data_IF_614161851496
#
_entry.id   IF_614161851496
#
_cell.length_a   1.000
_cell.length_b   1.000
_cell.length_c   1.000
_cell.angle_alpha   90.00
_cell.angle_beta   90.00
_cell.angle_gamma   90.00
#
_symmetry.space_group_name_H-M   'P 1'
#
loop_
_entity.id
_entity.type
_entity.pdbx_description
1 polymer ?
#
# COMPACT_ATOMS: atom_id res chain seq x y z
N UNK A 1 23.95 -6.82 7.76
CA UNK A 1 23.09 -6.22 6.24
C UNK A 1 22.89 -4.63 6.23
N UNK A 2 23.06 -3.91 6.90
CA UNK A 2 23.09 -2.18 6.86
C UNK A 2 24.12 -2.60 5.21
N UNK A 3 25.76 -2.40 5.09
CA UNK A 3 26.68 -2.68 4.53
C UNK A 3 25.63 -3.68 3.06
N UNK A 4 25.17 -4.48 2.38
CA UNK A 4 24.55 -5.19 1.96
C UNK A 4 23.59 -4.04 1.11
N UNK A 5 22.75 -3.52 2.06
CA UNK A 5 21.36 -2.26 1.40
C UNK A 5 22.40 -1.57 0.91
N UNK A 6 22.89 -0.60 1.83
CA UNK A 6 23.90 0.37 1.10
C UNK A 6 24.82 0.32 -0.72
N UNK A 7 25.13 -0.95 -0.22
CA UNK A 7 25.90 -1.45 -1.49
C UNK A 7 24.89 -1.49 -2.84
N UNK A 8 24.20 -1.96 -2.27
CA UNK A 8 22.52 -2.31 -3.17
C UNK A 8 22.19 -0.59 -3.83
N UNK A 9 21.96 0.25 -3.16
CA UNK A 9 21.36 1.28 -3.38
C UNK A 9 22.59 2.14 -4.23
N UNK A 10 23.89 1.92 -4.09
CA UNK A 10 25.03 2.77 -4.67
C UNK A 10 25.25 2.42 -6.01
N UNK A 11 24.74 0.95 -6.22
CA UNK A 11 24.97 -0.05 -7.62
C UNK A 11 23.67 0.14 -8.54
N UNK A 12 22.29 0.25 -7.87
CA UNK A 12 21.16 0.23 -8.64
C UNK A 12 20.85 1.61 -8.53
N UNK A 13 20.86 2.25 -9.70
CA UNK A 13 19.99 3.96 -9.60
C UNK A 13 18.60 4.01 -10.03
N UNK A 14 17.93 4.73 -9.40
CA UNK A 14 16.90 5.33 -9.54
C UNK A 14 15.64 3.74 -9.17
N UNK A 15 16.29 3.25 -7.81
CA UNK A 15 15.69 2.20 -7.13
C UNK A 15 15.18 2.96 -5.30
N UNK A 16 14.70 2.17 -4.77
CA UNK A 16 14.39 2.40 -3.72
C UNK A 16 14.57 1.12 -2.97
N UNK A 17 15.74 0.47 -2.33
CA UNK A 17 15.92 -0.57 -1.39
C UNK A 17 15.33 -0.68 -0.31
N UNK A 18 14.34 -1.97 -0.27
CA UNK A 18 14.41 -2.20 0.94
C UNK A 18 15.04 -3.80 1.90
N UNK A 19 15.67 -3.60 2.99
CA UNK A 19 16.04 -4.85 3.75
C UNK A 19 14.95 -5.52 4.57
N UNK A 20 14.35 -6.33 3.74
CA UNK A 20 13.32 -7.22 3.92
C UNK A 20 13.82 -7.87 4.71
N UNK A 21 13.00 -8.61 5.93
CA UNK A 21 12.86 -9.79 7.05
C UNK A 21 11.90 -11.00 6.94
N UNK A 22 12.93 -11.27 6.87
CA UNK A 22 12.25 -12.92 6.46
C UNK A 22 11.63 -13.65 7.91
N UNK A 23 10.18 -13.66 7.50
CA UNK A 23 9.20 -14.13 8.34
C UNK A 23 8.85 -15.89 8.62
N UNK A 24 9.81 -16.29 9.65
CA UNK A 24 10.17 -17.38 9.85
C UNK A 24 9.47 -17.67 10.84
N UNK A 25 9.15 -19.01 11.33
CA UNK A 25 8.11 -19.26 12.48
C UNK A 25 8.52 -18.54 13.41
N UNK A 26 9.12 -18.06 14.06
CA UNK A 26 9.67 -17.67 15.01
C UNK A 26 9.00 -16.45 15.43
N UNK A 27 8.37 -15.41 14.37
CA UNK A 27 8.12 -13.76 14.07
C UNK A 27 6.72 -13.91 14.89
N UNK A 28 6.31 -13.62 16.02
CA UNK A 28 4.69 -12.97 16.49
C UNK A 28 3.63 -13.23 15.32
N UNK A 29 2.75 -13.59 15.65
CA UNK A 29 1.38 -14.32 14.40
C UNK A 29 1.14 -12.60 14.05
N UNK A 30 1.11 -11.51 15.63
CA UNK A 30 0.71 -10.50 15.15
C UNK A 30 1.24 -9.60 14.21
N UNK A 31 2.46 -9.75 13.86
CA UNK A 31 3.52 -8.94 13.55
C UNK A 31 3.39 -9.93 11.63
N UNK A 32 3.14 -11.39 11.68
CA UNK A 32 2.62 -11.58 10.37
C UNK A 32 1.93 -11.46 9.74
N UNK A 33 0.26 -11.41 10.47
CA UNK A 33 -1.24 -10.85 10.42
C UNK A 33 -0.89 -9.33 10.08
N UNK A 34 0.01 -8.64 10.55
CA UNK A 34 -0.52 -7.11 10.41
C UNK A 34 0.46 -6.70 8.96
N UNK A 35 1.59 -7.63 8.67
CA UNK A 35 2.61 -7.71 7.70
C UNK A 35 1.55 -7.87 6.16
N UNK A 36 0.48 -9.33 6.48
CA UNK A 36 -0.07 -9.78 5.60
C UNK A 36 -1.14 -8.44 4.80
N UNK A 37 -1.45 -8.17 5.66
CA UNK A 37 -2.49 -7.26 5.53
C UNK A 37 -2.44 -5.94 4.55
N UNK A 38 -1.41 -5.30 4.88
CA UNK A 38 -0.53 -4.64 4.76
C UNK A 38 -0.03 -4.37 3.35
N UNK A 39 0.46 -5.88 3.12
CA UNK A 39 1.01 -6.24 1.71
C UNK A 39 -0.27 -6.50 0.64
N UNK A 40 -1.11 -6.64 1.19
CA UNK A 40 -2.50 -7.06 0.37
C UNK A 40 -3.03 -5.86 -0.18
N UNK A 41 -3.41 -4.96 1.04
CA UNK A 41 -3.69 -3.37 0.63
C UNK A 41 -2.44 -2.57 0.25
N UNK A 42 -1.03 -2.88 0.48
CA UNK A 42 -0.32 -2.05 -0.77
C UNK A 42 -0.25 -2.62 -2.29
N UNK A 43 -0.50 -3.74 -2.33
CA UNK A 43 -0.65 -4.69 -3.58
C UNK A 43 -1.87 -4.50 -5.19
N UNK A 44 -2.83 -4.12 -4.00
CA UNK A 44 -4.26 -3.61 -4.20
C UNK A 44 -4.33 -2.02 -4.57
N UNK A 45 -3.63 -1.33 -4.12
CA UNK A 45 -3.45 0.44 -4.41
C UNK A 45 -2.28 0.79 -5.31
N UNK A 46 -1.42 -0.50 -5.38
CA UNK A 46 -0.02 0.46 -6.15
C UNK A 46 0.02 -1.21 -7.18
N UNK A 47 -0.16 -2.22 -7.73
CA UNK A 47 0.09 -3.12 -7.82
C UNK A 47 1.20 -3.64 -7.87
N UNK A 48 2.25 -3.33 -7.30
CA UNK A 48 3.41 -3.62 -7.25
C UNK A 48 3.30 -4.69 -5.58
N UNK A 49 4.17 -5.64 -5.46
CA UNK A 49 4.17 -7.03 -4.50
C UNK A 49 5.96 -6.33 -4.05
N UNK A 50 5.46 -6.13 -2.60
CA UNK A 50 6.56 -5.88 -1.82
C UNK A 50 6.19 -7.69 -0.40
N UNK A 51 7.91 -8.01 0.10
CA UNK A 51 7.42 -8.68 1.06
C UNK A 51 7.62 -8.41 2.68
N UNK A 52 7.78 -7.26 2.42
CA UNK A 52 7.86 -6.55 3.65
C UNK A 52 7.46 -4.96 3.91
N UNK A 53 6.72 -4.72 4.21
CA UNK A 53 5.85 -3.57 4.09
C UNK A 53 6.41 -2.51 5.43
N UNK A 54 6.71 -3.24 6.15
CA UNK A 54 6.76 -2.50 7.59
C UNK A 54 8.43 -2.55 7.82
N UNK A 55 9.31 -3.21 7.05
CA UNK A 55 11.08 -2.40 6.95
C UNK A 55 10.93 -0.98 7.46
N UNK A 56 11.91 -0.59 8.60
CA UNK A 56 12.56 0.08 8.70
C UNK A 56 13.68 0.32 7.88
N UNK A 57 14.51 -0.49 7.48
CA UNK A 57 15.77 -0.56 7.28
C UNK A 57 15.47 0.07 5.35
N UNK A 58 15.92 1.11 5.22
CA UNK A 58 15.78 1.16 3.85
C UNK A 58 17.29 2.03 3.63
N UNK A 59 17.07 2.42 2.24
CA UNK A 59 18.11 3.27 1.31
C UNK A 59 17.64 3.06 0.01
N UNK A 60 18.11 4.67 -0.51
CA UNK A 60 18.03 5.40 -1.81
C UNK A 60 19.43 6.35 -2.12
N UNK A 61 19.64 6.60 -3.43
CA UNK A 61 20.68 7.75 -3.51
C UNK A 61 19.74 8.49 -3.49
N UNK A 62 21.03 10.07 -3.45
CA UNK A 62 20.82 11.23 -2.69
C UNK A 62 19.93 11.67 -3.89
N UNK A 63 19.84 12.00 -5.18
CA UNK A 63 18.72 12.54 -5.83
C UNK A 63 17.70 12.30 -5.78
N UNK A 64 17.16 11.03 -4.81
CA UNK A 64 15.92 11.34 -4.40
C UNK A 64 15.58 11.65 -3.00
N UNK A 65 16.25 12.56 -2.56
CA UNK A 65 16.03 12.95 -1.22
C UNK A 65 14.73 14.17 -1.35
N UNK A 66 14.81 15.24 -2.38
CA UNK A 66 14.18 16.14 -2.37
C UNK A 66 12.65 15.45 -2.91
N UNK A 67 12.43 14.24 -2.99
CA UNK A 67 11.16 13.84 -3.50
C UNK A 67 10.89 13.19 -2.11
N UNK A 68 11.76 12.71 -0.94
CA UNK A 68 11.40 11.84 0.13
C UNK A 68 10.93 12.90 0.58
N UNK A 69 11.35 14.58 0.89
CA UNK A 69 11.25 15.65 2.04
C UNK A 69 9.67 16.11 1.44
N UNK A 70 9.33 15.91 0.55
CA UNK A 70 8.09 16.08 -0.20
C UNK A 70 6.70 14.99 0.40
N UNK A 71 7.28 14.01 1.45
CA UNK A 71 6.42 12.89 1.55
C UNK A 71 5.63 13.83 2.80
N UNK A 72 4.06 13.80 3.05
CA UNK A 72 3.93 14.19 3.97
C UNK A 72 3.50 13.17 5.27
N UNK A 73 4.19 13.08 6.65
CA UNK A 73 3.97 12.18 7.48
C UNK A 73 5.06 12.45 8.93
N UNK A 74 5.19 12.26 9.73
CA UNK A 74 6.09 12.36 10.68
C UNK A 74 5.97 11.32 11.56
N UNK A 75 5.58 9.97 11.31
CA UNK A 75 6.16 8.73 11.86
C UNK A 75 5.56 7.68 11.37
N UNK A 76 5.24 6.76 11.49
CA UNK A 76 4.70 4.81 11.20
C UNK A 76 4.43 5.47 9.95
N UNK A 77 2.95 6.36 9.62
CA UNK A 77 2.65 6.85 8.31
C UNK A 77 3.84 7.14 7.16
N UNK A 78 4.16 7.96 7.67
CA UNK A 78 5.44 8.15 6.41
C UNK A 78 6.34 7.08 5.91
N UNK A 79 6.57 6.33 6.56
CA UNK A 79 7.00 4.74 6.10
C UNK A 79 6.11 3.82 5.05
N UNK A 80 5.03 4.46 5.58
CA UNK A 80 4.08 3.68 4.44
C UNK A 80 3.92 4.74 2.86
N UNK A 81 3.22 6.22 3.30
CA UNK A 81 3.35 6.79 2.07
C UNK A 81 4.50 7.18 1.37
N UNK A 82 5.53 6.90 2.19
CA UNK A 82 6.80 6.73 1.16
C UNK A 82 7.08 5.69 0.11
N UNK A 83 6.50 4.48 0.80
CA UNK A 83 6.79 3.17 0.05
C UNK A 83 5.57 3.31 -1.48
N UNK A 84 4.20 3.94 -0.84
CA UNK A 84 3.27 4.28 -1.58
C UNK A 84 3.66 5.06 -3.16
N UNK A 85 4.40 6.44 -2.53
CA UNK A 85 4.68 6.83 -3.50
C UNK A 85 6.07 6.76 -4.10
N UNK A 86 6.93 6.06 -3.45
CA UNK A 86 8.28 5.93 -4.24
C UNK A 86 8.01 4.51 -5.44
N UNK A 87 7.04 3.97 -5.29
CA UNK A 87 6.32 2.67 -5.70
C UNK A 87 6.10 2.89 -7.17
N UNK A 88 5.55 3.94 -7.47
CA UNK A 88 4.59 4.83 -8.69
C UNK A 88 5.53 5.65 -9.30
N UNK A 89 7.10 6.01 -8.64
CA UNK A 89 8.03 6.55 -9.24
C UNK A 89 9.41 6.45 -9.30
N UNK A 90 9.82 5.00 -8.50
CA UNK A 90 10.84 4.28 -8.76
C UNK A 90 10.45 2.24 -8.20
N UNK A 91 11.80 1.69 -8.84
CA UNK A 91 11.57 0.58 -8.96
C UNK A 91 12.14 0.26 -7.41
N UNK A 92 11.15 -0.34 -6.74
CA UNK A 92 11.69 -1.44 -5.64
C UNK A 92 12.60 -2.61 -5.33
N UNK A 93 13.74 -2.29 -5.27
CA UNK A 93 14.43 -3.88 -5.02
C UNK A 93 14.67 -4.57 -3.31
N UNK A 94 14.25 -5.33 -2.98
CA UNK A 94 14.49 -6.29 -1.78
C UNK A 94 15.57 -6.59 -1.45
N UNK A 95 16.35 -6.50 -0.62
CA UNK A 95 17.55 -7.29 -0.07
C UNK A 95 17.43 -8.27 1.34
N UNK A 96 17.79 -9.05 1.38
CA UNK A 96 16.98 -10.37 2.31
C UNK A 96 18.16 -9.78 3.88
N UNK A 97 17.44 -9.25 4.72
CA UNK A 97 17.93 -9.21 6.38
C UNK A 97 17.52 -10.17 7.33
N UNK A 98 18.76 -10.03 8.49
CA UNK A 98 18.23 -10.92 9.34
C UNK A 98 17.48 -10.14 10.38
N UNK A 99 16.74 -10.88 11.29
CA UNK A 99 16.06 -10.10 12.24
C UNK A 99 16.42 -10.55 13.29
N UNK A 100 16.76 -10.00 14.29
CA UNK A 100 16.82 -9.91 15.93
C UNK A 100 15.69 -9.84 16.78
N UNK A 101 15.22 -10.47 17.52
CA UNK A 101 14.21 -9.89 17.86
C UNK A 101 15.30 -9.92 19.74
N UNK A 102 14.84 -8.85 20.55
CA UNK A 102 15.24 -8.72 21.72
C UNK A 102 14.24 -8.55 22.56
N UNK A 103 14.27 -9.13 23.60
CA UNK A 103 13.11 -8.97 24.33
C UNK A 103 11.42 -8.97 24.18
N UNK A 104 11.10 -9.89 23.19
CA UNK A 104 10.16 -10.05 22.71
C UNK A 104 9.42 -8.82 22.22
N UNK A 105 10.13 -7.90 21.50
CA UNK A 105 10.08 -6.67 21.57
C UNK A 105 9.59 -5.27 22.46
N UNK A 106 9.90 -6.08 23.61
CA UNK A 106 8.95 -5.28 24.99
C UNK A 106 9.48 -3.44 24.86
N UNK A 107 10.75 -2.97 23.68
CA UNK A 107 11.26 -1.85 23.81
C UNK A 107 10.61 -1.57 22.45
N UNK A 108 9.44 -1.87 21.83
CA UNK A 108 8.25 -0.95 20.78
C UNK A 108 7.58 -0.12 21.32
N UNK A 109 8.07 0.73 21.08
CA UNK A 109 6.62 2.32 21.49
C UNK A 109 5.68 2.16 20.28
N UNK A 110 5.26 1.33 19.45
CA UNK A 110 4.31 0.94 18.55
C UNK A 110 2.87 1.27 19.66
N UNK A 111 2.21 1.98 19.08
CA UNK A 111 0.87 1.89 20.13
C UNK A 111 -0.37 1.53 18.93
N UNK A 112 -0.59 0.44 19.46
CA UNK A 112 -1.27 -0.64 18.24
C UNK A 112 -2.34 -0.44 17.60
N UNK A 113 -3.45 0.58 18.51
CA UNK A 113 -4.79 1.22 17.64
C UNK A 113 -4.60 2.19 17.23
N UNK A 114 -3.20 3.34 17.55
CA UNK A 114 -3.25 4.43 17.19
C UNK A 114 -2.56 4.58 16.13
N UNK A 115 -1.23 3.96 15.97
CA UNK A 115 -0.68 3.84 15.13
C UNK A 115 -0.78 3.20 14.10
N UNK A 116 -1.09 2.15 13.75
CA UNK A 116 -2.47 1.12 12.85
C UNK A 116 -3.43 1.94 12.22
N UNK A 117 -3.91 3.01 13.02
CA UNK A 117 -5.09 3.87 12.31
C UNK A 117 -4.61 4.94 11.37
N UNK A 118 -3.31 5.47 11.65
CA UNK A 118 -2.62 6.34 11.12
C UNK A 118 -2.17 5.81 9.97
N UNK A 119 -1.56 4.69 10.14
CA UNK A 119 -0.73 4.28 8.27
C UNK A 119 -1.83 3.36 7.77
N UNK A 120 -3.00 2.89 8.13
CA UNK A 120 -4.01 2.89 7.28
C UNK A 120 -5.26 3.61 7.05
N UNK A 121 -5.01 4.53 7.54
CA UNK A 121 -5.66 6.01 7.00
C UNK A 121 -6.14 6.25 5.30
N UNK A 122 -4.88 6.13 5.15
CA UNK A 122 -4.46 6.20 3.03
C UNK A 122 -5.24 5.05 2.57
N UNK A 123 -5.02 4.13 3.07
CA UNK A 123 -5.13 2.78 2.88
C UNK A 123 -6.76 2.78 2.55
N UNK A 124 -7.56 2.99 3.91
CA UNK A 124 -8.88 2.70 4.11
C UNK A 124 -9.34 4.20 2.82
N UNK A 125 -8.87 5.30 2.73
CA UNK A 125 -9.41 6.45 3.02
C UNK A 125 -9.59 5.56 0.40
N UNK A 126 -8.64 5.06 0.05
CA UNK A 126 -8.54 4.42 -1.36
C UNK A 126 -9.51 3.79 -1.26
N UNK A 127 -10.06 2.59 -0.38
CA UNK A 127 -10.66 1.61 -0.02
C UNK A 127 -11.93 2.31 -0.36
N UNK A 128 -12.67 3.02 0.64
CA UNK A 128 -13.74 3.94 0.69
C UNK A 128 -13.95 4.29 -0.42
N UNK A 129 -13.16 5.20 -1.29
CA UNK A 129 -13.21 5.69 -2.55
C UNK A 129 -13.58 4.74 -3.71
N UNK A 130 -13.32 3.74 -3.79
CA UNK A 130 -13.16 2.17 -4.36
C UNK A 130 -14.89 1.98 -4.16
N UNK A 131 -15.28 1.72 -2.98
CA UNK A 131 -16.36 1.32 -2.49
C UNK A 131 -17.86 2.08 -2.87
N UNK A 132 -17.40 3.14 -2.58
CA UNK A 132 -18.16 4.61 -3.02
C UNK A 132 -18.29 4.67 -4.59
N UNK A 133 -17.48 4.53 -5.58
CA UNK A 133 -17.73 4.56 -6.85
C UNK A 133 -18.82 3.45 -7.31
N UNK A 134 -18.53 2.29 -6.45
CA UNK A 134 -19.01 1.07 -7.01
C UNK A 134 -20.66 1.39 -6.64
N UNK A 135 -20.62 1.52 -5.41
CA UNK A 135 -21.91 1.93 -5.13
C UNK A 135 -22.98 3.01 -6.27
N UNK A 136 -22.22 4.17 -6.21
CA UNK A 136 -22.76 4.81 -7.30
C UNK A 136 -23.18 4.21 -8.71
N UNK A 137 -21.70 3.71 -9.15
CA UNK A 137 -22.46 3.05 -10.37
C UNK A 137 -23.47 2.03 -10.14
N UNK A 138 -23.72 1.37 -9.42
CA UNK A 138 -24.76 0.44 -8.81
C UNK A 138 -25.88 1.11 -8.70
N UNK A 139 -26.00 1.97 -8.36
CA UNK A 139 -26.93 3.39 -7.82
C UNK A 139 -27.52 3.63 -9.51
N UNK A 140 -26.84 4.28 -10.22
CA UNK A 140 -27.00 4.60 -11.68
C UNK A 140 -27.76 3.45 -12.46
N UNK A 141 -26.94 2.31 -12.43
CA UNK A 141 -27.49 0.98 -12.91
C UNK A 141 -28.96 0.78 -13.11
N UNK A 142 -29.00 0.31 -11.22
CA UNK A 142 -30.37 0.19 -10.95
C UNK A 142 -31.68 1.29 -11.62
N UNK A 143 -31.33 2.51 -11.48
CA UNK A 143 -32.19 3.16 -11.93
C UNK A 143 -32.25 3.88 -13.21
N UNK A 144 -31.40 3.30 -14.17
CA UNK A 144 -31.49 3.18 -15.79
C UNK A 144 -32.64 1.93 -15.90
N UNK A 145 -32.41 0.72 -14.98
CA UNK A 145 -33.12 -0.34 -15.24
C UNK A 145 -34.70 0.06 -15.13
N UNK A 146 -35.26 0.76 -13.90
CA UNK A 146 -36.46 0.75 -13.74
C UNK A 146 -36.71 2.13 -14.12
N UNK A 147 -36.42 3.13 -14.98
CA UNK A 147 -36.87 4.86 -15.75
C UNK A 147 -37.05 4.21 -17.05
N UNK A 148 -36.57 2.70 -17.73
CA UNK A 148 -36.27 2.05 -19.52
C UNK A 148 -36.95 1.21 -19.23
N UNK A 149 -37.69 0.83 -17.82
CA UNK A 149 -38.67 -0.99 -17.88
C UNK A 149 -38.79 -0.72 -18.94
N UNK A 150 -39.93 -0.21 -20.12
CA UNK A 150 -40.61 -0.29 -21.13
C UNK A 150 -39.66 -0.39 -22.68
N UNK A 151 -38.32 -0.07 -22.19
CA UNK A 151 -37.12 -0.38 -23.30
C UNK A 151 -36.85 -1.82 -23.29
N UNK A 152 -36.50 -2.30 -24.63
CA UNK A 152 -35.95 -3.64 -25.02
C UNK A 152 -34.21 -3.99 -23.55
N UNK A 153 -34.31 -5.07 -23.44
CA UNK A 153 -33.18 -5.42 -22.43
C UNK A 153 -32.27 -5.41 -22.65
N UNK A 154 -31.41 -5.23 -23.88
CA UNK A 154 -30.29 -4.90 -24.87
C UNK A 154 -29.76 -3.57 -24.27
N UNK A 155 -31.45 -2.47 -25.42
CA UNK A 155 -30.87 -1.20 -24.71
C UNK A 155 -30.76 -0.61 -23.56
N UNK A 156 -31.30 -0.92 -22.84
CA UNK A 156 -31.43 -0.70 -21.17
C UNK A 156 -29.55 -0.99 -20.41
N UNK A 157 -29.20 -2.52 -20.83
CA UNK A 157 -28.24 -2.77 -20.94
C UNK A 157 -26.76 -1.80 -21.14
N UNK A 158 -27.12 -1.27 -22.40
CA UNK A 158 -26.17 -0.58 -22.92
C UNK A 158 -26.24 0.73 -22.46
N UNK A 159 -27.46 1.23 -22.45
CA UNK A 159 -27.17 2.64 -21.46
C UNK A 159 -26.63 2.66 -20.06
N UNK A 160 -27.02 1.54 -19.43
CA UNK A 160 -26.82 1.87 -18.08
C UNK A 160 -24.95 1.26 -18.15
N UNK A 161 -24.61 0.55 -18.65
CA UNK A 161 -22.76 0.23 -18.91
C UNK A 161 -22.14 1.82 -19.62
N UNK A 162 -22.86 2.43 -20.17
CA UNK A 162 -22.16 3.58 -21.05
C UNK A 162 -22.21 4.82 -19.91
N UNK A 163 -23.28 5.00 -19.29
CA UNK A 163 -23.68 6.15 -17.80
C UNK A 163 -22.66 5.06 -16.72
N UNK A 164 -22.36 4.57 -16.32
CA UNK A 164 -21.75 3.72 -15.01
C UNK A 164 -20.15 4.24 -15.31
N UNK A 165 -19.94 4.47 -16.80
CA UNK A 165 -18.35 4.83 -17.03
C UNK A 165 -18.16 5.81 -17.05
N UNK A 166 -19.00 6.78 -17.12
CA UNK A 166 -19.04 8.48 -16.83
C UNK A 166 -18.81 9.00 -15.28
N UNK A 167 -19.04 8.18 -14.46
CA UNK A 167 -19.14 8.24 -12.91
C UNK A 167 -17.89 7.81 -12.47
#
# INVERSE_FOLDING_TARGET
DIDRVAHAAAHLPNRLILGVREFTKDVPLRSRLGNKLTRLLFKIQTGVAVTDTQTGLRAFQTQMIPFMLGIEGDRYEYEMNMLTQASQKYLITEVPIETIYIDDNASSHFRPIRDSLMIYKNLFKFALASFGGFVIDYLVYAMVLLTFSWAPTTIRLLLANSLGRIT
#
